data_IF_887666208769
#
_entry.id   IF_887666208769
#
_cell.length_a   1.000
_cell.length_b   1.000
_cell.length_c   1.000
_cell.angle_alpha   90.00
_cell.angle_beta   90.00
_cell.angle_gamma   90.00
#
_symmetry.space_group_name_H-M   'P 1'
#
loop_
_entity.id
_entity.type
_entity.pdbx_description
1 polymer ?
#
# COMPACT_ATOMS: atom_id res chain seq x y z
N UNK A 1 -2.61 -3.93 -50.80
CA UNK A 1 -2.95 -4.64 -49.23
C UNK A 1 -3.94 -4.14 -48.57
N UNK A 2 -4.99 -4.40 -47.86
CA UNK A 2 -5.93 -4.36 -47.25
C UNK A 2 -5.68 -3.48 -46.00
N UNK A 3 -5.91 -1.99 -45.92
CA UNK A 3 -4.55 -1.52 -45.04
C UNK A 3 -5.78 -1.76 -43.48
N UNK A 4 -4.89 -2.33 -42.68
CA UNK A 4 -5.43 -2.34 -41.22
C UNK A 4 -5.60 -1.25 -40.78
N UNK A 5 -6.94 -1.15 -39.62
CA UNK A 5 -7.26 0.02 -39.45
C UNK A 5 -5.87 0.36 -37.73
N UNK A 6 -5.59 1.59 -37.45
CA UNK A 6 -4.42 2.19 -36.99
C UNK A 6 -5.02 1.39 -35.07
N UNK A 7 -6.02 1.82 -34.85
CA UNK A 7 -6.44 0.93 -33.54
C UNK A 7 -5.97 -0.93 -32.86
N UNK A 8 -6.74 -1.31 -34.21
CA UNK A 8 -5.76 -2.81 -34.30
C UNK A 8 -4.26 -2.88 -33.76
N UNK A 9 -4.07 -2.43 -34.73
CA UNK A 9 -2.00 -2.47 -34.81
C UNK A 9 -1.99 -1.79 -33.21
N UNK A 10 -2.56 -1.01 -32.72
CA UNK A 10 -2.09 -0.46 -31.45
C UNK A 10 -2.09 -1.40 -30.30
N UNK A 11 -3.45 -2.04 -30.65
CA UNK A 11 -3.96 -3.27 -29.97
C UNK A 11 -2.89 -4.27 -29.88
N UNK A 12 -2.50 -4.92 -30.93
CA UNK A 12 -1.85 -6.10 -31.38
C UNK A 12 -0.34 -5.20 -30.38
N UNK A 13 0.22 -4.20 -30.58
CA UNK A 13 1.13 -3.62 -29.89
C UNK A 13 1.00 -3.63 -28.78
N UNK A 14 0.47 -3.35 -28.38
CA UNK A 14 -0.19 -3.05 -26.60
C UNK A 14 0.19 -4.37 -26.23
N UNK A 15 -0.56 -5.64 -26.94
CA UNK A 15 -0.80 -7.37 -26.49
C UNK A 15 1.14 -7.29 -26.63
N UNK A 16 1.88 -7.51 -27.49
CA UNK A 16 2.88 -8.13 -27.65
C UNK A 16 4.56 -7.00 -26.26
N UNK A 17 3.41 -5.94 -26.16
CA UNK A 17 4.50 -5.12 -25.20
C UNK A 17 4.13 -5.90 -23.77
N UNK A 18 3.20 -6.58 -23.56
CA UNK A 18 2.72 -7.64 -22.13
C UNK A 18 3.23 -8.82 -22.35
N UNK A 19 3.08 -9.43 -23.46
CA UNK A 19 3.64 -10.75 -23.86
C UNK A 19 4.91 -10.77 -24.38
N UNK A 20 5.25 -10.24 -25.18
CA UNK A 20 6.90 -10.48 -25.78
C UNK A 20 7.42 -9.71 -26.34
N UNK A 21 8.35 -8.66 -25.33
CA UNK A 21 8.73 -7.66 -25.61
C UNK A 21 9.73 -7.46 -26.89
N UNK A 22 10.31 -8.90 -26.78
CA UNK A 22 11.31 -8.81 -27.85
C UNK A 22 10.50 -9.17 -29.29
N UNK A 23 9.52 -9.26 -29.62
CA UNK A 23 9.21 -9.07 -30.94
C UNK A 23 8.10 -8.42 -31.19
N UNK A 24 7.76 -7.00 -30.16
CA UNK A 24 7.30 -5.93 -29.96
C UNK A 24 8.73 -4.97 -30.77
N UNK A 25 10.31 -4.97 -29.94
CA UNK A 25 11.64 -4.33 -30.68
C UNK A 25 11.90 -4.68 -31.99
N UNK A 26 11.45 -6.13 -32.60
CA UNK A 26 11.70 -6.94 -33.75
C UNK A 26 10.75 -5.88 -34.70
N UNK A 27 9.35 -6.26 -33.94
CA UNK A 27 8.17 -5.47 -35.09
C UNK A 27 8.73 -3.98 -35.52
N UNK A 28 8.97 -3.15 -34.47
CA UNK A 28 9.93 -1.59 -34.27
C UNK A 28 10.63 -1.20 -36.01
N UNK A 29 11.47 -2.72 -36.33
CA UNK A 29 12.16 -2.45 -37.36
C UNK A 29 11.51 -2.45 -38.60
N UNK A 30 10.49 -3.35 -38.71
CA UNK A 30 9.86 -3.82 -39.89
C UNK A 30 9.43 -2.69 -40.47
N UNK A 31 9.04 -1.88 -40.00
CA UNK A 31 8.13 -0.59 -40.68
C UNK A 31 8.42 0.72 -39.70
N UNK A 32 8.59 2.03 -40.47
CA UNK A 32 9.11 3.42 -39.90
C UNK A 32 7.56 3.53 -39.73
N UNK A 33 6.39 3.19 -39.69
CA UNK A 33 5.02 3.37 -38.98
C UNK A 33 4.67 3.05 -38.11
N UNK A 34 5.29 2.19 -37.52
CA UNK A 34 5.08 1.46 -36.12
C UNK A 34 6.13 1.57 -35.18
N UNK A 35 7.51 2.46 -35.71
CA UNK A 35 8.58 2.95 -34.63
C UNK A 35 7.69 4.21 -33.65
N UNK A 36 7.21 4.84 -34.03
CA UNK A 36 6.29 5.61 -32.68
C UNK A 36 5.77 4.94 -31.95
N UNK A 37 4.91 4.50 -32.13
CA UNK A 37 3.94 3.28 -31.35
C UNK A 37 4.48 2.46 -30.91
N UNK A 38 5.62 1.78 -31.23
CA UNK A 38 6.46 0.76 -30.28
C UNK A 38 7.27 1.36 -29.10
N UNK A 39 8.15 2.35 -29.82
CA UNK A 39 8.52 3.70 -28.72
C UNK A 39 7.55 4.24 -27.76
N UNK A 40 6.38 4.26 -27.97
CA UNK A 40 5.25 4.35 -26.74
C UNK A 40 5.33 3.46 -25.54
N UNK A 41 5.23 2.40 -26.26
CA UNK A 41 5.30 0.99 -25.62
C UNK A 41 6.86 0.33 -24.47
N UNK A 42 7.88 0.71 -25.45
CA UNK A 42 8.76 0.64 -24.96
C UNK A 42 9.90 1.77 -23.78
N UNK A 43 9.08 2.43 -24.46
CA UNK A 43 9.62 3.68 -23.14
C UNK A 43 9.20 4.02 -22.43
N UNK A 44 7.48 3.67 -22.51
CA UNK A 44 6.88 4.16 -21.14
C UNK A 44 6.71 3.34 -19.80
N UNK A 45 7.71 2.70 -18.94
CA UNK A 45 8.53 2.64 -18.12
C UNK A 45 10.00 2.11 -18.41
N UNK A 46 10.36 3.23 -16.95
CA UNK A 46 11.76 2.98 -16.60
C UNK A 46 11.82 2.30 -15.50
N UNK A 47 12.65 1.51 -15.35
CA UNK A 47 13.44 1.69 -13.89
C UNK A 47 14.69 1.96 -13.64
N UNK A 48 15.50 2.94 -12.68
CA UNK A 48 16.36 3.31 -12.97
C UNK A 48 16.82 2.68 -11.71
N UNK A 49 18.51 2.08 -11.95
CA UNK A 49 19.36 1.80 -10.74
C UNK A 49 18.71 0.44 -9.95
N UNK A 50 17.80 -0.32 -11.04
CA UNK A 50 17.42 -1.73 -10.66
C UNK A 50 18.43 -2.72 -10.37
N UNK A 51 17.83 -3.88 -9.26
CA UNK A 51 19.22 -4.71 -8.76
C UNK A 51 18.82 -5.81 -9.46
N UNK A 52 18.29 -6.13 -10.44
CA UNK A 52 18.68 -6.88 -11.92
C UNK A 52 19.96 -6.78 -12.17
N UNK A 53 20.86 -7.45 -12.39
CA UNK A 53 22.12 -7.47 -12.99
C UNK A 53 21.78 -7.57 -14.60
N UNK A 54 20.88 -7.21 -15.11
CA UNK A 54 20.60 -7.83 -16.68
C UNK A 54 20.36 -6.23 -17.64
N UNK A 55 19.91 -5.51 -16.66
CA UNK A 55 18.78 -4.56 -17.31
C UNK A 55 19.13 -3.23 -16.30
N UNK A 56 20.64 -2.24 -16.05
CA UNK A 56 20.92 -1.50 -14.78
C UNK A 56 21.00 -0.36 -15.63
N UNK A 57 19.83 0.50 -16.28
CA UNK A 57 19.27 1.78 -16.39
C UNK A 57 20.07 2.77 -15.21
N UNK A 58 21.39 3.29 -15.83
CA UNK A 58 21.84 4.58 -14.37
C UNK A 58 21.25 5.60 -14.80
N UNK A 59 20.87 7.16 -14.03
CA UNK A 59 20.34 8.30 -14.34
C UNK A 59 20.96 9.09 -15.39
N UNK A 60 22.88 8.50 -15.46
CA UNK A 60 23.40 8.85 -16.66
C UNK A 60 23.05 8.70 -17.90
N UNK A 61 23.14 7.27 -18.03
CA UNK A 61 22.45 6.41 -19.53
C UNK A 61 21.48 7.29 -19.65
N UNK A 62 20.04 7.23 -18.61
CA UNK A 62 19.14 7.88 -19.35
C UNK A 62 18.89 9.66 -19.62
N UNK A 63 20.29 10.21 -18.79
CA UNK A 63 20.42 11.32 -19.69
C UNK A 63 20.77 11.71 -20.78
N UNK A 64 21.91 10.86 -20.97
CA UNK A 64 22.64 10.73 -22.06
C UNK A 64 21.45 11.02 -23.40
N UNK A 65 20.70 9.61 -23.25
CA UNK A 65 20.17 9.28 -24.16
C UNK A 65 19.01 10.15 -24.54
N UNK A 66 18.33 11.04 -23.28
CA UNK A 66 17.06 12.02 -23.82
C UNK A 66 18.37 13.42 -24.17
N UNK A 67 19.00 13.47 -23.85
CA UNK A 67 20.04 14.48 -24.47
C UNK A 67 20.23 14.08 -26.37
N UNK A 68 20.40 13.38 -26.30
CA UNK A 68 20.65 12.52 -27.98
C UNK A 68 19.37 12.65 -28.22
N UNK A 69 18.28 12.14 -27.83
CA UNK A 69 16.77 12.04 -28.43
C UNK A 69 15.74 12.34 -27.88
N UNK A 70 15.30 14.02 -27.32
CA UNK A 70 14.33 14.43 -26.21
C UNK A 70 13.32 13.90 -26.39
N UNK A 71 12.65 13.91 -27.40
CA UNK A 71 11.69 12.93 -27.91
C UNK A 71 11.20 11.49 -27.28
N UNK A 72 11.95 11.26 -26.96
CA UNK A 72 11.97 9.83 -25.85
C UNK A 72 11.45 10.61 -24.61
N UNK A 73 11.41 11.45 -23.81
CA UNK A 73 10.81 11.93 -22.50
C UNK A 73 9.81 11.81 -22.89
N UNK A 74 9.12 12.40 -23.81
CA UNK A 74 6.92 12.20 -23.65
C UNK A 74 6.83 10.92 -23.39
N UNK A 75 7.27 9.63 -24.10
CA UNK A 75 6.80 8.32 -24.06
C UNK A 75 7.02 7.95 -22.57
N UNK A 76 8.01 8.86 -21.27
CA UNK A 76 7.56 8.13 -20.34
C UNK A 76 6.70 8.48 -19.78
N UNK A 77 6.03 7.28 -19.43
CA UNK A 77 4.83 7.50 -17.87
C UNK A 77 4.95 7.09 -16.95
N UNK A 78 5.85 5.91 -16.60
CA UNK A 78 6.08 5.20 -15.42
C UNK A 78 7.77 5.40 -14.90
N UNK A 79 7.87 5.81 -13.78
CA UNK A 79 9.42 5.90 -13.68
C UNK A 79 9.64 5.16 -12.10
N UNK A 80 10.11 3.86 -12.02
CA UNK A 80 10.87 3.60 -10.81
C UNK A 80 12.61 4.26 -10.19
N UNK A 81 12.42 4.45 -9.37
CA UNK A 81 13.89 4.77 -9.30
C UNK A 81 14.08 4.50 -7.59
N UNK A 82 15.39 3.60 -7.70
CA UNK A 82 16.48 2.86 -6.63
C UNK A 82 17.17 3.88 -6.50
N UNK A 83 17.20 4.65 -5.69
CA UNK A 83 17.88 5.70 -4.94
C UNK A 83 19.29 5.15 -4.42
N UNK A 84 20.40 4.87 -4.39
CA UNK A 84 21.77 4.56 -4.16
C UNK A 84 21.96 6.44 -3.84
N UNK A 85 22.83 6.21 -2.48
CA UNK A 85 23.88 6.99 -2.34
C UNK A 85 25.00 8.00 -2.88
N UNK A 86 25.09 7.53 -3.93
CA UNK A 86 25.65 8.20 -5.20
C UNK A 86 25.09 9.06 -6.06
N UNK A 87 24.03 8.38 -6.19
CA UNK A 87 23.05 9.47 -7.04
C UNK A 87 22.42 11.09 -6.75
N UNK A 88 23.32 11.54 -5.15
CA UNK A 88 22.47 11.95 -4.31
C UNK A 88 23.16 13.35 -4.67
N UNK A 89 24.35 12.91 -5.43
CA UNK A 89 25.89 13.88 -5.72
C UNK A 89 25.97 13.91 -6.97
N UNK A 90 24.95 12.92 -7.78
CA UNK A 90 25.17 12.81 -9.80
C UNK A 90 23.85 14.28 -10.08
N UNK A 91 24.37 15.49 -10.75
CA UNK A 91 23.81 16.23 -11.33
C UNK A 91 23.03 15.63 -12.38
N UNK A 92 23.60 14.68 -12.93
CA UNK A 92 23.10 14.25 -14.27
C UNK A 92 21.05 13.78 -13.81
N UNK A 93 20.93 13.14 -12.73
CA UNK A 93 19.81 13.24 -12.17
C UNK A 93 19.10 14.23 -12.36
N UNK A 94 19.21 15.41 -11.87
CA UNK A 94 18.46 16.54 -12.00
C UNK A 94 17.94 16.69 -13.75
N UNK A 95 19.24 16.49 -14.17
CA UNK A 95 19.38 16.69 -15.66
C UNK A 95 18.06 15.68 -16.65
N UNK A 96 18.46 14.81 -15.82
CA UNK A 96 17.37 13.11 -16.62
C UNK A 96 15.78 13.35 -16.23
N UNK A 97 15.71 13.77 -14.90
CA UNK A 97 14.23 14.13 -14.11
C UNK A 97 13.41 15.15 -14.89
N UNK A 98 14.44 16.13 -15.30
CA UNK A 98 13.86 17.28 -15.81
C UNK A 98 13.23 17.47 -16.68
N UNK A 99 13.56 16.79 -17.77
CA UNK A 99 12.90 16.52 -18.92
C UNK A 99 11.57 15.52 -19.33
N UNK A 100 11.16 14.99 -17.93
CA UNK A 100 10.04 13.70 -17.62
C UNK A 100 8.77 14.68 -17.45
N UNK A 101 8.40 15.19 -18.44
CA UNK A 101 7.24 16.94 -18.33
C UNK A 101 6.29 15.45 -17.83
N UNK A 102 5.73 14.53 -18.27
CA UNK A 102 4.77 13.69 -18.79
C UNK A 102 4.64 12.77 -18.08
N UNK A 103 5.26 12.65 -17.06
CA UNK A 103 5.50 11.27 -16.09
C UNK A 103 3.84 11.45 -15.17
N UNK A 104 3.25 9.96 -15.26
CA UNK A 104 2.09 9.97 -14.60
C UNK A 104 2.19 8.90 -12.85
N UNK A 105 3.26 8.20 -13.15
CA UNK A 105 3.55 7.35 -11.81
C UNK A 105 5.29 7.75 -11.54
N UNK A 106 4.94 7.92 -10.28
CA UNK A 106 6.73 7.83 -9.67
C UNK A 106 6.76 7.08 -8.67
N UNK A 107 7.67 6.44 -8.62
CA UNK A 107 8.06 5.42 -7.31
C UNK A 107 9.44 5.46 -7.37
N UNK A 108 9.75 5.88 -6.15
CA UNK A 108 11.13 5.92 -5.36
C UNK A 108 11.39 5.54 -4.21
N UNK A 109 12.72 4.54 -4.00
CA UNK A 109 12.90 3.35 -3.16
C UNK A 109 14.28 3.10 -3.19
N UNK A 110 14.89 3.21 -1.73
CA UNK A 110 15.91 2.50 -1.35
C UNK A 110 15.94 1.63 -0.79
N UNK A 111 17.01 0.77 -0.94
CA UNK A 111 17.05 -0.88 -0.21
C UNK A 111 17.50 -1.36 0.96
N UNK A 112 17.45 -1.15 1.64
CA UNK A 112 17.87 -1.40 2.94
C UNK A 112 18.46 -2.29 3.28
N UNK A 113 18.20 -3.50 2.97
CA UNK A 113 18.32 -4.88 3.01
C UNK A 113 20.60 -5.02 2.89
N UNK A 114 20.92 -3.49 1.93
CA UNK A 114 22.02 -5.15 1.60
C UNK A 114 23.53 -4.34 2.56
N UNK A 115 23.16 -3.06 3.12
CA UNK A 115 24.39 -2.84 4.38
C UNK A 115 23.56 -2.57 5.35
N UNK A 116 24.02 -2.96 6.57
CA UNK A 116 23.71 -2.87 8.25
C UNK A 116 24.16 -1.45 8.46
N UNK A 117 24.83 -0.76 8.54
CA UNK A 117 25.97 0.70 8.29
C UNK A 117 25.65 1.52 7.44
N UNK A 118 24.53 1.59 5.94
CA UNK A 118 24.56 3.02 5.25
C UNK A 118 23.73 4.14 5.67
N UNK A 119 24.40 5.40 5.84
CA UNK A 119 23.88 6.57 6.25
C UNK A 119 22.26 6.91 5.71
N UNK A 120 21.43 7.08 6.29
CA UNK A 120 20.29 7.12 5.81
C UNK A 120 19.79 7.68 4.79
N UNK A 121 19.61 7.66 3.30
CA UNK A 121 18.98 8.79 2.20
C UNK A 121 18.20 9.66 3.06
N UNK A 122 18.67 11.10 3.18
CA UNK A 122 17.83 11.77 3.42
C UNK A 122 17.27 12.87 2.82
N UNK A 123 15.89 13.01 2.33
CA UNK A 123 15.87 13.84 1.51
C UNK A 123 16.34 15.83 1.84
N UNK A 124 16.30 15.86 2.57
CA UNK A 124 16.86 17.10 3.20
C UNK A 124 18.28 17.51 3.07
N UNK A 125 18.93 16.27 2.98
CA UNK A 125 20.94 16.24 3.02
C UNK A 125 21.33 16.74 1.21
N UNK A 126 20.07 16.32 0.49
CA UNK A 126 20.46 16.41 -1.19
C UNK A 126 19.85 17.25 -1.57
N UNK A 127 20.57 18.64 -2.20
CA UNK A 127 19.44 19.68 -2.82
C UNK A 127 19.45 19.47 -3.94
N UNK A 128 20.02 18.85 -4.50
CA UNK A 128 19.92 18.98 -5.92
C UNK A 128 18.96 17.81 -6.65
N UNK A 129 19.03 16.46 -5.46
CA UNK A 129 18.04 15.43 -5.91
C UNK A 129 16.10 16.19 -5.45
N UNK A 130 16.28 16.86 -4.84
CA UNK A 130 15.29 16.98 -3.54
C UNK A 130 15.13 18.42 -5.13
N UNK A 131 15.29 19.47 -5.85
CA UNK A 131 15.00 19.88 -6.81
C UNK A 131 14.40 19.31 -7.65
N UNK A 132 15.10 17.97 -8.46
CA UNK A 132 14.41 17.40 -9.26
C UNK A 132 13.09 16.77 -8.92
N UNK A 133 13.50 16.20 -7.75
CA UNK A 133 11.85 16.16 -7.49
C UNK A 133 10.91 16.77 -7.10
N UNK A 134 10.68 18.23 -7.12
CA UNK A 134 10.06 18.70 -6.93
C UNK A 134 9.77 19.38 -8.04
N UNK A 135 10.55 19.27 -9.27
CA UNK A 135 10.09 19.40 -10.91
C UNK A 135 8.80 18.08 -11.03
N UNK A 136 9.44 17.17 -10.67
CA UNK A 136 8.15 15.95 -11.00
C UNK A 136 6.74 15.90 -10.45
N UNK A 137 6.68 16.75 -9.05
CA UNK A 137 6.19 16.52 -8.06
C UNK A 137 5.16 17.69 -8.67
N UNK A 138 5.60 18.60 -9.06
CA UNK A 138 4.64 19.67 -9.73
C UNK A 138 4.49 19.23 -10.92
N UNK A 139 4.29 18.14 -11.89
CA UNK A 139 3.83 18.00 -13.04
C UNK A 139 2.27 17.41 -13.15
N UNK A 140 1.68 18.21 -13.60
CA UNK A 140 0.11 18.44 -13.56
C UNK A 140 -0.93 16.88 -13.99
N UNK A 141 0.90 15.89 -14.82
CA UNK A 141 0.29 14.94 -15.48
C UNK A 141 0.51 13.24 -14.10
N UNK A 142 0.91 14.03 -12.95
CA UNK A 142 1.20 13.13 -12.02
C UNK A 142 0.01 11.95 -10.82
N UNK A 143 -0.26 11.34 -11.75
CA UNK A 143 -1.54 10.68 -10.98
C UNK A 143 -0.86 9.96 -9.50
N UNK A 144 0.07 9.20 -9.50
CA UNK A 144 0.51 7.98 -8.30
C UNK A 144 1.93 8.50 -7.86
N UNK A 145 2.19 8.30 -6.65
CA UNK A 145 3.48 8.62 -6.10
C UNK A 145 3.63 7.44 -5.30
N UNK A 146 4.79 6.42 -5.45
CA UNK A 146 4.95 5.35 -4.59
C UNK A 146 6.69 6.34 -3.80
N UNK A 147 6.51 6.04 -2.42
CA UNK A 147 7.58 6.48 -1.89
C UNK A 147 8.06 5.23 -0.56
N UNK A 148 9.48 4.47 -0.79
CA UNK A 148 9.74 3.22 0.10
C UNK A 148 11.06 3.68 1.06
N UNK A 149 11.48 3.30 2.00
CA UNK A 149 12.67 3.59 2.48
C UNK A 149 13.02 4.98 2.72
N UNK A 150 12.54 6.00 2.54
CA UNK A 150 13.02 7.49 2.49
C UNK A 150 12.90 8.19 3.63
N UNK A 151 13.85 8.02 4.42
CA UNK A 151 14.29 8.71 4.94
C UNK A 151 14.37 10.52 4.84
N UNK A 152 14.35 11.60 6.30
CA UNK A 152 14.41 13.06 5.86
C UNK A 152 13.15 13.79 5.96
N UNK A 153 12.20 12.46 5.30
CA UNK A 153 10.71 13.18 5.47
C UNK A 153 10.87 14.01 4.05
N UNK A 154 10.10 13.63 3.44
CA UNK A 154 9.47 14.27 2.33
C UNK A 154 8.35 15.65 2.67
N UNK A 155 9.10 16.72 2.51
CA UNK A 155 8.42 17.87 3.15
C UNK A 155 6.93 17.97 2.32
N UNK A 156 6.53 18.47 2.99
CA UNK A 156 4.75 18.62 2.77
C UNK A 156 4.43 19.74 1.50
N UNK A 157 5.56 21.04 2.11
CA UNK A 157 5.64 21.57 0.94
C UNK A 157 5.94 21.01 -0.77
N UNK A 158 6.79 20.18 -0.75
CA UNK A 158 7.30 19.92 -1.73
C UNK A 158 6.12 19.00 -2.88
N UNK A 159 5.09 18.27 -1.61
CA UNK A 159 3.83 17.57 -1.83
C UNK A 159 2.59 18.30 -2.13
N UNK A 160 3.00 20.03 -1.74
CA UNK A 160 1.67 20.95 -2.03
C UNK A 160 1.72 21.29 -3.75
N UNK A 161 2.58 21.26 -3.89
CA UNK A 161 2.86 21.25 -6.14
C UNK A 161 2.03 20.41 -6.41
N UNK A 162 1.73 19.21 -5.96
CA UNK A 162 1.28 18.19 -6.56
C UNK A 162 -0.48 18.41 -6.73
N UNK A 163 -1.13 19.14 -5.54
CA UNK A 163 -2.24 19.01 -4.82
C UNK A 163 -3.31 19.20 -5.85
N UNK A 164 -3.34 19.10 -7.41
CA UNK A 164 -4.05 19.03 -8.28
C UNK A 164 -4.23 17.69 -9.14
N UNK A 165 -3.71 16.83 -9.06
CA UNK A 165 -3.75 15.76 -9.91
C UNK A 165 -3.31 14.39 -9.31
N UNK A 166 -2.55 14.47 -8.31
CA UNK A 166 -2.14 13.46 -7.54
C UNK A 166 -3.33 12.37 -6.97
N UNK A 167 -3.74 11.10 -7.18
CA UNK A 167 -5.03 10.22 -6.77
C UNK A 167 -4.35 9.24 -5.79
N UNK A 168 -3.12 8.72 -6.25
CA UNK A 168 -2.60 7.24 -5.42
C UNK A 168 -1.33 7.70 -4.47
N UNK A 169 -1.51 7.62 -3.73
CA UNK A 169 0.21 7.34 -2.48
C UNK A 169 0.25 6.33 -1.92
N UNK A 170 1.00 5.68 -2.11
CA UNK A 170 1.87 4.82 -1.04
C UNK A 170 3.65 5.13 0.03
N UNK A 171 2.89 4.98 0.96
CA UNK A 171 4.05 4.98 1.99
C UNK A 171 4.45 3.75 2.69
N UNK A 172 5.91 3.91 2.47
CA UNK A 172 6.35 2.53 3.44
C UNK A 172 7.48 2.58 3.47
N UNK A 173 8.01 2.55 4.78
CA UNK A 173 8.95 2.76 5.97
C UNK A 173 9.24 4.25 5.97
N UNK A 174 8.08 5.18 5.99
CA UNK A 174 8.55 6.69 5.86
C UNK A 174 8.75 7.02 7.02
N UNK A 175 9.59 8.16 7.59
CA UNK A 175 9.86 8.52 8.76
C UNK A 175 9.90 10.19 8.84
N UNK A 176 9.56 10.45 9.45
CA UNK A 176 9.43 12.32 9.29
C UNK A 176 10.29 12.51 10.26
N UNK A 177 11.49 13.22 9.53
CA UNK A 177 12.28 14.28 10.31
C UNK A 177 11.88 15.51 11.14
N UNK A 178 11.87 15.09 12.23
CA UNK A 178 11.46 16.11 13.66
C UNK A 178 10.48 17.05 13.08
N UNK A 179 9.19 17.03 13.35
CA UNK A 179 8.14 17.54 13.30
C UNK A 179 7.92 19.01 13.41
N UNK A 180 8.66 19.30 14.49
CA UNK A 180 8.43 20.21 15.09
C UNK A 180 9.53 21.83 14.05
N UNK A 181 10.29 21.07 13.01
CA UNK A 181 10.81 22.03 12.22
C UNK A 181 9.78 22.22 11.29
N UNK A 182 8.73 21.91 10.98
CA UNK A 182 7.66 21.76 9.86
C UNK A 182 6.63 23.45 9.62
N UNK A 183 6.44 23.55 11.92
CA UNK A 183 5.78 25.00 12.40
C UNK A 183 6.30 25.70 10.91
N UNK A 184 7.37 25.92 10.78
CA UNK A 184 8.21 27.34 10.19
C UNK A 184 7.56 27.20 8.76
N UNK A 185 6.99 26.67 7.87
CA UNK A 185 6.83 26.06 6.66
C UNK A 185 6.12 27.17 6.02
N UNK A 186 5.72 27.61 4.81
CA UNK A 186 4.45 27.98 3.94
C UNK A 186 3.14 27.17 3.95
N UNK A 187 1.66 27.24 4.46
CA UNK A 187 0.72 26.70 4.32
C UNK A 187 0.61 26.25 2.71
N UNK A 188 0.29 24.78 3.00
CA UNK A 188 -0.31 24.60 1.25
C UNK A 188 -1.86 25.27 0.44
N UNK A 189 -1.27 25.79 -0.03
CA UNK A 189 -2.78 26.57 -1.12
C UNK A 189 -3.63 25.82 -1.27
N UNK A 190 -3.95 24.47 -1.60
CA UNK A 190 -5.01 23.62 -2.21
C UNK A 190 -4.64 22.02 -0.67
N UNK A 191 -5.98 21.73 -1.29
CA UNK A 191 -5.69 19.87 -0.06
C UNK A 191 -5.57 19.32 -1.67
N UNK A 192 -4.96 18.40 -1.24
CA UNK A 192 -4.55 16.86 -1.79
C UNK A 192 -5.32 15.81 -1.95
N UNK A 193 -6.48 16.04 -2.88
CA UNK A 193 -7.38 15.04 -3.06
C UNK A 193 -7.18 13.45 -3.52
N UNK A 194 -7.16 12.55 -2.29
CA UNK A 194 -6.45 11.00 -2.76
C UNK A 194 -8.10 10.52 -2.71
N UNK A 195 -7.59 9.19 -3.81
CA UNK A 195 -8.84 8.28 -3.78
C UNK A 195 -8.12 6.53 -3.65
N UNK A 196 -6.68 6.71 -3.32
CA UNK A 196 -6.60 5.40 -3.04
C UNK A 196 -4.80 5.54 -1.90
N UNK A 197 -4.99 5.33 -1.15
CA UNK A 197 -4.06 5.63 0.25
C UNK A 197 -3.40 4.27 1.13
N UNK A 198 -2.18 4.20 0.35
CA UNK A 198 -1.70 2.57 0.85
C UNK A 198 -0.31 3.05 1.93
N UNK A 199 -0.81 2.56 3.23
CA UNK A 199 0.35 2.74 4.35
C UNK A 199 0.73 1.55 4.72
N UNK A 200 2.07 1.45 4.44
CA UNK A 200 2.68 0.34 5.35
C UNK A 200 4.07 0.59 6.43
N UNK A 201 3.96 0.01 6.96
CA UNK A 201 4.61 -0.02 8.46
C UNK A 201 4.89 1.39 9.41
N UNK A 202 5.90 1.94 9.21
CA UNK A 202 6.07 3.22 10.39
C UNK A 202 5.31 4.51 9.36
N UNK A 203 4.64 4.60 8.29
CA UNK A 203 3.99 5.22 7.70
C UNK A 203 3.08 5.83 8.39
N UNK A 204 2.26 5.57 8.98
CA UNK A 204 0.97 5.74 9.49
C UNK A 204 1.06 7.07 10.39
N UNK A 205 2.18 7.33 11.41
CA UNK A 205 2.12 8.55 12.06
C UNK A 205 2.67 9.77 11.50
N UNK A 206 3.27 9.86 10.54
CA UNK A 206 3.69 11.01 9.69
C UNK A 206 1.92 11.47 9.05
N UNK A 207 1.38 10.38 8.33
CA UNK A 207 0.14 10.62 7.81
C UNK A 207 -0.98 11.32 9.17
N UNK A 208 -1.05 10.28 10.42
CA UNK A 208 -1.68 10.85 11.31
C UNK A 208 -1.11 12.70 11.47
N UNK A 209 0.32 12.91 11.65
CA UNK A 209 0.35 14.51 11.93
C UNK A 209 -0.04 15.19 10.58
N UNK A 210 0.10 14.75 9.00
CA UNK A 210 -0.34 15.75 8.16
C UNK A 210 -1.88 15.71 7.83
N UNK A 211 -2.72 14.99 8.68
CA UNK A 211 -4.10 15.58 9.16
C UNK A 211 -4.49 16.28 9.69
N UNK A 212 -3.24 16.60 10.61
CA UNK A 212 -3.83 17.99 11.68
C UNK A 212 -3.10 19.04 10.82
N UNK A 213 -2.90 19.04 9.64
CA UNK A 213 -2.06 20.29 8.90
C UNK A 213 -3.19 20.95 8.26
N UNK A 214 -3.29 22.39 8.33
CA UNK A 214 -4.79 23.28 7.02
C UNK A 214 -3.62 24.06 6.24
N UNK A 215 -5.15 23.75 4.90
CA UNK A 215 -4.40 24.41 4.21
C UNK A 215 -4.41 26.19 4.51
N UNK A 216 -4.24 27.19 3.46
CA UNK A 216 -4.20 28.55 3.94
C UNK A 216 -5.88 28.84 4.33
N UNK A 217 -6.77 28.33 3.55
CA UNK A 217 -8.28 28.36 3.78
C UNK A 217 -8.56 27.84 5.09
N UNK A 218 -7.60 27.24 5.47
CA UNK A 218 -8.39 26.26 6.75
C UNK A 218 -8.85 24.94 6.56
N UNK A 219 -9.06 24.50 5.54
CA UNK A 219 -9.12 22.99 4.99
C UNK A 219 -8.17 22.14 5.83
N UNK A 220 -8.30 20.93 5.41
CA UNK A 220 -7.50 19.78 5.92
C UNK A 220 -6.52 19.48 4.38
N UNK A 221 -4.96 19.63 4.64
CA UNK A 221 -4.05 19.83 3.65
C UNK A 221 -4.34 18.08 2.98
N UNK A 222 -4.89 17.18 3.69
CA UNK A 222 -5.22 15.90 3.43
C UNK A 222 -6.58 15.80 2.73
N UNK A 223 -7.26 15.96 2.36
CA UNK A 223 -8.65 15.44 2.21
C UNK A 223 -9.16 14.39 1.44
N UNK A 224 -9.87 13.42 2.43
CA UNK A 224 -10.54 11.63 2.00
C UNK A 224 -11.51 11.82 1.97
N UNK A 225 -12.23 13.20 1.71
CA UNK A 225 -13.82 12.81 0.90
C UNK A 225 -13.75 12.25 -0.09
N UNK A 226 -12.61 11.86 -1.18
CA UNK A 226 -12.28 11.10 -2.35
C UNK A 226 -11.88 9.71 -2.21
N UNK A 227 -11.84 9.42 -1.08
CA UNK A 227 -10.64 8.23 -0.31
C UNK A 227 -11.97 7.25 -1.09
N UNK A 228 -11.64 6.32 -2.23
CA UNK A 228 -12.44 4.89 -1.98
C UNK A 228 -11.51 3.50 -1.82
N UNK A 229 -9.64 3.68 -1.55
CA UNK A 229 -9.69 2.88 -0.96
C UNK A 229 -8.16 3.18 0.19
N UNK A 230 -8.78 2.14 0.90
CA UNK A 230 -7.36 2.21 2.31
C UNK A 230 -7.18 1.21 2.43
N UNK A 231 -5.29 1.24 2.38
CA UNK A 231 -4.70 -0.04 3.18
C UNK A 231 -3.53 0.98 4.29
N UNK A 232 -3.83 -0.37 5.81
CA UNK A 232 -2.90 0.09 6.41
C UNK A 232 -2.20 -1.12 6.83
N UNK A 233 -1.12 -1.37 6.94
CA UNK A 233 -0.05 -2.46 7.48
C UNK A 233 0.59 -2.15 9.06
N UNK A 234 0.15 -2.45 9.96
CA UNK A 234 0.11 -1.93 10.92
C UNK A 234 1.24 -2.79 12.11
N UNK A 235 2.60 -2.43 11.94
CA UNK A 235 3.66 -2.86 12.60
C UNK A 235 3.52 -3.06 14.20
N UNK A 236 4.76 -3.36 14.75
CA UNK A 236 5.17 -2.52 16.68
C UNK A 236 5.58 -1.11 16.30
N UNK A 237 4.93 -0.19 16.75
CA UNK A 237 5.71 0.76 16.90
C UNK A 237 5.26 1.26 18.40
N UNK A 238 6.03 1.46 19.51
CA UNK A 238 5.43 1.97 20.54
C UNK A 238 4.66 2.97 20.83
N UNK A 239 4.96 3.92 20.12
CA UNK A 239 4.57 5.44 19.93
C UNK A 239 3.04 5.22 19.22
N UNK A 240 2.69 4.69 18.63
CA UNK A 240 1.54 4.39 17.53
C UNK A 240 0.31 3.67 18.54
N UNK A 241 -0.74 4.86 18.72
CA UNK A 241 -1.72 4.37 19.27
C UNK A 241 -2.49 4.14 18.67
N UNK A 242 -3.90 3.00 18.91
CA UNK A 242 -5.10 2.39 18.15
C UNK A 242 -5.67 4.13 17.67
N UNK A 243 -6.04 4.97 18.51
CA UNK A 243 -7.16 5.85 18.13
C UNK A 243 -6.46 6.78 17.14
N UNK A 244 -5.16 6.67 16.75
CA UNK A 244 -4.50 6.94 15.56
C UNK A 244 -4.79 6.88 14.28
N UNK A 245 -4.84 5.28 14.40
CA UNK A 245 -5.83 4.45 12.69
C UNK A 245 -6.93 5.04 13.00
N UNK A 246 -7.73 4.74 13.96
CA UNK A 246 -9.40 5.45 14.04
C UNK A 246 -9.26 7.05 13.11
N UNK A 247 -9.03 7.54 13.95
CA UNK A 247 -8.51 8.99 13.42
C UNK A 247 -8.39 9.08 11.69
N UNK A 248 -7.89 8.06 11.00
CA UNK A 248 -7.70 8.54 9.60
C UNK A 248 -9.02 8.06 8.92
N UNK A 249 -8.98 6.96 9.59
CA UNK A 249 -10.44 5.88 8.87
C UNK A 249 -11.78 6.84 8.97
N UNK A 250 -11.87 7.35 10.17
CA UNK A 250 -13.17 8.39 10.33
C UNK A 250 -13.35 9.28 9.45
N UNK A 251 -12.21 9.97 8.75
CA UNK A 251 -12.44 10.83 8.37
C UNK A 251 -12.54 10.84 6.83
N UNK A 252 -12.55 9.32 5.88
CA UNK A 252 -13.05 8.71 4.84
C UNK A 252 -14.53 8.47 5.04
N UNK A 253 -15.04 9.24 4.20
CA UNK A 253 -16.55 9.23 4.17
C UNK A 253 -17.51 8.28 2.96
N UNK A 254 -16.26 8.31 1.97
CA UNK A 254 -16.28 7.62 0.29
C UNK A 254 -15.87 6.42 0.52
N UNK A 255 -15.16 5.85 1.56
CA UNK A 255 -14.49 4.39 1.24
C UNK A 255 -15.29 3.07 0.86
N UNK A 256 -14.46 2.58 -0.09
CA UNK A 256 -14.85 1.61 -1.09
C UNK A 256 -15.00 0.36 -0.65
N UNK A 257 -13.02 0.49 -0.07
CA UNK A 257 -12.23 -0.63 0.04
C UNK A 257 -11.44 -0.32 1.25
N UNK A 258 -11.31 -1.29 2.62
CA UNK A 258 -10.66 -0.78 3.55
C UNK A 258 -9.80 -2.07 3.61
N UNK A 259 -8.51 -2.01 4.02
CA UNK A 259 -7.62 -3.17 4.12
C UNK A 259 -6.75 -3.00 5.25
N UNK A 260 -6.70 -3.67 6.45
CA UNK A 260 -6.01 -3.65 7.71
C UNK A 260 -4.89 -4.64 7.53
N UNK A 261 -4.05 -4.63 7.70
CA UNK A 261 -2.64 -5.72 8.09
C UNK A 261 -2.64 -5.67 9.86
N UNK A 262 -2.26 -6.05 10.55
CA UNK A 262 -1.89 -5.48 12.04
C UNK A 262 -0.99 -6.54 12.65
N UNK A 263 0.03 -6.30 13.05
CA UNK A 263 0.79 -7.35 13.84
C UNK A 263 0.21 -7.28 15.51
N UNK A 264 -0.03 -8.09 16.30
CA UNK A 264 -0.33 -8.23 17.76
C UNK A 264 1.06 -8.63 18.52
N UNK A 265 1.35 -7.65 19.36
CA UNK A 265 0.51 -7.26 20.61
C UNK A 265 0.17 -5.73 20.46
N UNK A 266 0.81 -5.25 19.09
CA UNK A 266 1.16 -3.77 19.11
C UNK A 266 -0.11 -2.79 18.51
N UNK A 267 -0.99 -3.33 18.04
CA UNK A 267 -1.98 -2.32 17.94
C UNK A 267 -3.68 -3.32 17.76
N UNK A 268 -4.43 -2.55 18.85
CA UNK A 268 -5.51 -3.61 18.61
C UNK A 268 -6.69 -3.02 17.85
N UNK A 269 -7.46 -3.81 17.18
CA UNK A 269 -8.55 -3.40 16.39
C UNK A 269 -9.38 -2.89 17.04
N UNK A 270 -9.71 -2.83 18.49
CA UNK A 270 -10.55 -1.97 18.89
C UNK A 270 -11.21 -0.34 18.51
N UNK A 271 -12.21 -0.76 18.50
CA UNK A 271 -13.51 0.71 17.64
C UNK A 271 -12.63 1.08 16.13
N UNK A 272 -13.07 -0.68 15.84
CA UNK A 272 -13.03 -0.50 14.11
C UNK A 272 -14.15 0.12 14.01
N UNK A 273 -15.56 -0.57 14.40
CA UNK A 273 -16.97 -0.27 14.27
C UNK A 273 -17.10 1.21 13.97
N UNK A 274 -16.70 1.58 15.38
CA UNK A 274 -16.93 3.20 15.37
C UNK A 274 -16.12 4.41 14.41
N UNK A 275 -14.25 3.23 13.73
CA UNK A 275 -14.00 4.38 12.61
C UNK A 275 -14.14 4.00 11.70
N UNK A 276 -15.29 2.99 11.09
CA UNK A 276 -15.22 2.63 9.66
C UNK A 276 -17.01 3.58 9.49
N UNK A 277 -18.07 4.06 10.78
CA UNK A 277 -18.76 4.31 10.87
C UNK A 277 -19.24 5.45 10.13
N UNK A 278 -17.98 5.93 9.31
CA UNK A 278 -18.69 7.33 8.45
C UNK A 278 -18.41 6.72 6.71
N UNK A 279 -18.28 5.71 6.61
CA UNK A 279 -18.03 4.82 5.35
C UNK A 279 -18.86 3.86 5.51
N UNK A 280 -19.94 3.44 6.41
CA UNK A 280 -20.59 2.24 6.60
C UNK A 280 -21.40 1.96 5.50
N UNK A 281 -21.90 3.05 4.82
CA UNK A 281 -22.73 2.79 4.01
C UNK A 281 -22.28 2.94 2.44
N UNK A 282 -21.13 3.46 2.09
CA UNK A 282 -19.95 3.04 1.31
C UNK A 282 -18.91 1.94 0.71
N UNK A 283 -18.47 1.53 2.05
CA UNK A 283 -17.52 -0.03 2.15
C UNK A 283 -18.40 -0.92 1.95
N UNK A 284 -17.89 -1.37 1.03
CA UNK A 284 -18.50 -2.80 0.18
C UNK A 284 -17.31 -4.47 0.30
N UNK A 285 -15.89 -3.51 0.62
CA UNK A 285 -14.95 -4.65 1.03
C UNK A 285 -14.11 -4.36 2.51
N UNK A 286 -14.27 -5.61 3.32
CA UNK A 286 -13.24 -5.56 4.35
C UNK A 286 -12.40 -6.15 4.06
N UNK A 287 -11.05 -5.83 4.48
CA UNK A 287 -9.86 -7.47 4.51
C UNK A 287 -9.19 -7.17 6.11
N UNK A 288 -8.94 -8.17 6.39
CA UNK A 288 -8.50 -7.78 7.70
C UNK A 288 -7.10 -9.01 7.65
N UNK A 289 -6.36 -8.69 7.96
CA UNK A 289 -4.84 -9.73 7.79
C UNK A 289 -4.21 -9.31 9.47
N UNK A 290 -5.02 -10.28 10.18
CA UNK A 290 -3.92 -10.06 12.15
C UNK A 290 -3.06 -11.27 12.28
N UNK A 291 -2.12 -10.81 12.26
CA UNK A 291 -0.74 -11.77 12.63
C UNK A 291 -0.21 -12.26 14.58
N UNK A 292 -0.57 -12.87 15.25
CA UNK A 292 -0.57 -13.13 16.35
C UNK A 292 0.51 -13.45 16.39
N UNK A 293 1.93 -12.12 16.56
CA UNK A 293 3.59 -12.89 16.76
C UNK A 293 3.94 -12.75 18.37
N UNK A 294 3.88 -13.97 19.01
CA UNK A 294 3.92 -14.20 20.43
C UNK A 294 5.64 -14.11 20.96
N UNK A 295 5.90 -13.11 20.37
CA UNK A 295 7.88 -13.10 20.92
C UNK A 295 8.05 -12.62 22.24
N UNK A 296 6.81 -12.03 22.69
CA UNK A 296 6.89 -12.00 24.27
C UNK A 296 6.06 -12.69 25.68
N UNK A 297 6.57 -12.82 26.66
CA UNK A 297 5.94 -12.97 27.82
C UNK A 297 4.41 -12.89 28.26
N UNK A 298 3.74 -11.86 27.57
CA UNK A 298 2.20 -11.27 27.96
C UNK A 298 1.41 -12.77 28.14
N UNK A 299 1.00 -12.90 28.80
CA UNK A 299 -0.55 -14.14 29.29
C UNK A 299 -1.11 -13.24 28.65
N UNK A 300 -1.90 -13.95 27.55
CA UNK A 300 -3.15 -13.32 27.13
C UNK A 300 -4.21 -13.85 27.81
N UNK A 301 -4.86 -13.09 28.26
CA UNK A 301 -5.96 -13.01 29.06
C UNK A 301 -7.16 -13.21 28.16
N UNK A 302 -8.10 -14.00 28.14
CA UNK A 302 -9.44 -14.28 27.15
C UNK A 302 -10.05 -12.68 26.55
N UNK A 303 -10.15 -11.72 27.49
CA UNK A 303 -10.73 -10.65 27.37
C UNK A 303 -9.52 -9.51 26.18
N UNK A 304 -8.14 -9.95 26.42
CA UNK A 304 -7.04 -9.07 25.56
C UNK A 304 -7.12 -9.90 24.18
N UNK A 305 -7.65 -11.30 24.01
CA UNK A 305 -7.52 -11.87 22.86
C UNK A 305 -8.05 -11.44 21.77
N UNK A 306 -6.76 -10.45 20.46
CA UNK A 306 -7.04 -9.70 19.37
C UNK A 306 -8.31 -10.88 18.62
N UNK A 307 -8.55 -11.79 18.76
CA UNK A 307 -9.82 -12.50 17.88
C UNK A 307 -11.15 -12.37 18.60
N UNK A 308 -10.92 -12.36 20.06
CA UNK A 308 -12.08 -11.95 20.61
C UNK A 308 -12.82 -10.37 20.33
N UNK A 309 -11.70 -9.18 19.97
CA UNK A 309 -11.52 -8.28 20.12
C UNK A 309 -11.97 -7.73 18.30
N UNK A 310 -11.98 -8.43 17.42
CA UNK A 310 -12.24 -8.97 16.28
C UNK A 310 -13.39 -9.33 15.97
N UNK A 311 -13.82 -10.18 16.75
CA UNK A 311 -15.17 -10.63 16.62
C UNK A 311 -16.09 -10.02 16.89
N UNK A 312 -16.12 -9.05 18.48
CA UNK A 312 -16.90 -8.47 18.68
C UNK A 312 -16.67 -7.38 18.18
N UNK A 313 -16.13 -6.34 17.79
CA UNK A 313 -15.94 -5.53 16.30
C UNK A 313 -16.83 -5.58 15.06
N UNK A 314 -16.77 -6.94 14.92
CA UNK A 314 -17.44 -7.34 13.25
C UNK A 314 -18.52 -7.74 13.93
N UNK A 315 -19.39 -8.35 14.67
CA UNK A 315 -20.36 -8.70 15.54
C UNK A 315 -21.29 -7.17 15.99
N UNK A 316 -20.54 -5.85 16.12
CA UNK A 316 -21.34 -4.77 16.20
C UNK A 316 -21.38 -3.98 14.93
N UNK A 317 -20.51 -4.50 14.11
CA UNK A 317 -20.54 -4.19 12.08
C UNK A 317 -21.84 -4.99 11.80
N UNK A 318 -22.32 -5.53 12.29
CA UNK A 318 -23.27 -6.71 11.32
C UNK A 318 -24.35 -6.74 11.65
N UNK A 319 -24.59 -5.43 13.30
CA UNK A 319 -25.65 -4.91 13.96
C UNK A 319 -25.58 -3.29 12.75
N UNK A 320 -24.99 -2.72 12.16
CA UNK A 320 -25.56 -1.40 11.63
C UNK A 320 -26.18 -2.08 9.83
N UNK A 321 -26.46 -0.81 9.82
CA UNK A 321 -27.40 -1.22 8.15
C UNK A 321 -26.13 -0.92 7.19
N UNK A 322 -24.85 -1.53 7.42
CA UNK A 322 -23.95 -1.84 6.01
C UNK A 322 -24.22 -2.33 5.12
N UNK A 323 -23.61 -2.18 3.92
CA UNK A 323 -23.60 -2.33 2.53
C UNK A 323 -22.43 -3.44 2.28
N UNK A 324 -21.90 -3.95 3.04
CA UNK A 324 -20.78 -4.76 3.26
C UNK A 324 -21.32 -5.93 1.88
N UNK A 325 -20.62 -5.93 0.94
CA UNK A 325 -19.99 -7.25 0.43
C UNK A 325 -19.64 -8.49 -0.05
N UNK A 326 -18.17 -8.20 0.83
CA UNK A 326 -17.30 -8.63 1.03
C UNK A 326 -16.45 -8.88 2.01
N UNK A 327 -16.29 -9.45 2.69
CA UNK A 327 -15.33 -9.59 4.14
C UNK A 327 -14.44 -10.75 3.77
N UNK A 328 -13.12 -10.20 3.49
CA UNK A 328 -11.80 -11.17 3.83
C UNK A 328 -10.95 -11.02 5.25
N UNK A 329 -10.92 -11.96 6.13
CA UNK A 329 -10.43 -12.45 6.77
C UNK A 329 -9.28 -13.64 6.98
N UNK A 330 -7.65 -13.31 7.17
CA UNK A 330 -6.65 -13.67 7.04
C UNK A 330 -6.05 -13.66 8.39
N UNK A 331 -5.78 -14.64 8.86
CA UNK A 331 -5.06 -14.55 10.57
C UNK A 331 -4.13 -15.60 10.56
N UNK A 332 -3.24 -15.23 11.07
CA UNK A 332 -1.90 -15.55 11.57
C UNK A 332 -1.24 -16.04 12.48
N UNK A 333 -1.88 -17.27 13.34
CA UNK A 333 -1.61 -17.54 14.44
C UNK A 333 -0.54 -18.72 14.97
N UNK A 334 -0.25 -17.56 16.28
CA UNK A 334 1.45 -18.42 16.50
C UNK A 334 0.47 -19.04 18.06
N UNK A 335 0.75 -20.80 17.92
CA UNK A 335 0.35 -21.16 18.78
C UNK A 335 1.70 -21.29 20.50
N UNK A 336 1.55 -21.16 21.31
CA UNK A 336 1.58 -21.55 22.48
C UNK A 336 1.02 -22.10 23.65
N UNK A 337 1.94 -22.84 24.28
CA UNK A 337 1.78 -23.65 25.56
C UNK A 337 0.46 -22.75 26.00
N UNK A 338 -0.92 -23.78 26.24
CA UNK A 338 -1.85 -23.38 26.91
C UNK A 338 -2.78 -22.46 25.91
N UNK A 339 -2.38 -21.48 25.15
CA UNK A 339 -3.37 -20.98 24.08
C UNK A 339 -4.89 -21.96 23.56
N UNK A 340 -6.09 -21.35 24.23
CA UNK A 340 -6.93 -22.11 23.40
C UNK A 340 -8.11 -21.25 22.92
N UNK A 341 -8.23 -21.27 21.22
CA UNK A 341 -8.77 -20.37 19.96
C UNK A 341 -10.02 -20.55 20.34
N UNK A 342 -10.53 -21.55 21.16
CA UNK A 342 -12.02 -22.12 20.61
C UNK A 342 -12.69 -21.12 21.29
N UNK A 343 -12.61 -20.07 22.59
CA UNK A 343 -13.77 -19.28 22.86
C UNK A 343 -13.90 -18.42 21.52
N UNK A 344 -12.84 -17.72 21.25
CA UNK A 344 -12.50 -16.68 20.27
C UNK A 344 -13.23 -17.13 18.93
N UNK A 345 -12.98 -18.39 18.04
CA UNK A 345 -13.30 -18.99 16.75
C UNK A 345 -15.07 -18.68 17.20
N UNK A 346 -15.60 -19.69 18.35
CA UNK A 346 -16.95 -19.48 18.44
C UNK A 346 -17.50 -18.05 18.54
N UNK A 347 -16.52 -16.50 19.23
CA UNK A 347 -17.62 -15.63 18.51
C UNK A 347 -17.40 -15.06 17.54
N UNK A 348 -16.06 -15.30 16.66
CA UNK A 348 -15.67 -15.59 15.47
C UNK A 348 -16.88 -16.26 14.96
N UNK A 349 -17.39 -17.04 14.75
CA UNK A 349 -18.67 -17.88 14.35
C UNK A 349 -19.81 -17.34 14.36
N UNK A 350 -20.24 -16.88 15.35
CA UNK A 350 -21.25 -15.75 15.73
C UNK A 350 -21.48 -14.50 15.24
N UNK A 351 -20.43 -13.82 14.97
CA UNK A 351 -20.34 -12.28 14.63
C UNK A 351 -21.08 -12.61 12.94
N UNK A 352 -20.87 -13.57 12.04
CA UNK A 352 -21.37 -13.69 10.65
C UNK A 352 -22.59 -14.32 10.46
N UNK A 353 -22.97 -14.78 12.05
CA UNK A 353 -24.91 -15.08 12.14
C UNK A 353 -26.11 -14.61 10.56
N UNK A 354 -26.74 -14.59 10.18
CA UNK A 354 -27.09 -14.74 8.65
C UNK A 354 -28.17 -13.33 8.49
N UNK A 355 -28.75 -12.97 10.02
CA UNK A 355 -29.43 -11.91 9.69
C UNK A 355 -28.62 -10.81 9.99
N UNK A 356 -27.16 -10.50 10.43
CA UNK A 356 -26.68 -9.53 10.12
C UNK A 356 -25.85 -8.54 9.36
N UNK A 357 -25.62 -9.25 8.26
CA UNK A 357 -25.48 -8.97 6.81
C UNK A 357 -26.43 -9.09 5.32
N UNK A 358 -26.79 -7.87 5.34
CA UNK A 358 -28.19 -7.94 4.77
C UNK A 358 -27.52 -8.07 3.24
N UNK A 359 -26.37 -7.26 3.00
CA UNK A 359 -25.37 -7.30 1.75
C UNK A 359 -24.40 -8.85 1.17
N UNK A 360 -24.21 -9.10 2.26
CA UNK A 360 -22.82 -9.67 2.60
C UNK A 360 -23.15 -11.00 1.12
N UNK A 361 -22.14 -11.28 0.53
CA UNK A 361 -22.25 -12.44 -0.40
C UNK A 361 -20.98 -13.21 -0.23
N UNK A 362 -19.89 -13.14 0.40
CA UNK A 362 -18.85 -13.82 0.40
C UNK A 362 -18.30 -13.15 1.38
N UNK A 363 -17.43 -14.30 2.33
CA UNK A 363 -16.90 -14.44 3.68
C UNK A 363 -15.68 -14.88 3.02
N UNK A 364 -14.30 -14.84 2.73
CA UNK A 364 -12.85 -15.48 3.12
C UNK A 364 -12.28 -15.57 4.24
N UNK A 365 -12.15 -16.56 4.47
CA UNK A 365 -11.28 -16.83 6.02
C UNK A 365 -10.50 -17.53 5.23
N UNK A 366 -9.24 -17.21 6.06
CA UNK A 366 -7.90 -17.97 6.10
C UNK A 366 -7.06 -17.80 7.16
N UNK A 367 -6.66 -19.03 7.58
CA UNK A 367 -6.42 -19.27 8.65
C UNK A 367 -4.67 -20.21 8.50
N UNK A 368 -3.93 -19.29 8.95
CA UNK A 368 -2.04 -19.88 8.90
C UNK A 368 -2.07 -19.77 10.48
N UNK A 369 -1.03 -20.68 10.79
CA UNK A 369 -0.90 -21.99 12.28
C UNK A 369 0.60 -22.02 11.83
N UNK A 370 1.39 -21.21 12.79
CA UNK A 370 2.97 -21.44 13.33
C UNK A 370 2.91 -22.33 14.70
N UNK A 371 3.65 -23.07 14.56
CA UNK A 371 4.00 -23.77 15.79
C UNK A 371 5.55 -23.79 16.06
N UNK A 372 5.99 -23.33 17.30
CA UNK A 372 7.13 -22.95 17.58
C UNK A 372 7.54 -24.17 18.49
N UNK A 373 6.84 -24.78 19.83
CA UNK A 373 7.17 -25.64 20.19
C UNK A 373 6.50 -27.20 19.91
N UNK A 374 6.89 -28.13 20.13
CA UNK A 374 6.63 -29.48 20.37
C UNK A 374 5.15 -30.09 21.07
N UNK A 375 5.36 -29.37 22.28
CA UNK A 375 3.91 -29.29 22.70
C UNK A 375 2.76 -28.64 22.62
N UNK A 376 2.85 -27.99 21.40
CA UNK A 376 1.44 -27.27 20.87
C UNK A 376 0.60 -28.35 20.10
N UNK A 377 -0.73 -28.14 20.41
CA UNK A 377 -1.77 -29.28 19.28
C UNK A 377 -1.17 -29.17 18.23
N UNK A 378 -1.75 -30.89 18.19
CA UNK A 378 -1.00 -31.16 16.58
C UNK A 378 -2.11 -30.60 15.70
N UNK A 379 -1.43 -29.66 14.42
CA UNK A 379 -1.98 -29.50 13.41
C UNK A 379 -3.51 -29.72 12.77
N UNK A 380 -3.55 -31.01 12.98
CA UNK A 380 -5.02 -31.67 12.86
C UNK A 380 -5.77 -31.48 13.73
N UNK A 381 -5.41 -31.24 14.98
CA UNK A 381 -6.50 -31.15 16.43
C UNK A 381 -6.84 -30.07 16.05
N UNK A 382 -5.81 -28.75 15.68
CA UNK A 382 -6.40 -27.51 15.16
C UNK A 382 -7.06 -27.18 14.17
N UNK A 383 -6.86 -27.91 13.66
CA UNK A 383 -7.66 -28.01 12.14
C UNK A 383 -9.38 -28.42 12.28
N UNK A 384 -9.73 -29.66 13.15
CA UNK A 384 -10.87 -29.98 13.68
C UNK A 384 -11.05 -29.05 14.22
N UNK A 385 -10.88 -28.23 15.36
CA UNK A 385 -11.13 -27.25 15.96
C UNK A 385 -11.75 -26.07 15.33
N UNK A 386 -11.20 -25.75 14.62
CA UNK A 386 -11.50 -24.59 13.23
C UNK A 386 -12.85 -25.39 12.89
N UNK A 387 -12.57 -26.43 12.17
CA UNK A 387 -14.07 -26.98 11.58
C UNK A 387 -15.48 -26.60 12.67
N UNK A 388 -14.73 -27.46 13.86
CA UNK A 388 -15.95 -27.42 14.41
C UNK A 388 -16.49 -26.17 14.97
N UNK A 389 -15.70 -25.66 16.04
CA UNK A 389 -16.33 -23.66 16.36
C UNK A 389 -16.33 -22.99 14.94
N UNK A 390 -16.13 -23.28 13.81
CA UNK A 390 -16.71 -22.21 12.41
C UNK A 390 -17.62 -22.95 11.69
N UNK A 391 -18.14 -23.96 12.09
CA UNK A 391 -19.21 -25.24 11.26
C UNK A 391 -20.22 -24.33 10.54
N UNK A 392 -21.01 -23.38 10.94
CA UNK A 392 -21.94 -22.70 10.03
C UNK A 392 -21.47 -21.35 9.29
N UNK A 393 -20.08 -21.23 8.49
CA UNK A 393 -18.91 -20.82 7.46
C UNK A 393 -18.98 -21.88 6.72
N UNK A 394 -18.87 -23.57 7.27
CA UNK A 394 -18.08 -24.49 6.34
C UNK A 394 -19.80 -24.83 5.70
N UNK A 395 -20.77 -24.24 6.22
CA UNK A 395 -22.45 -25.15 5.80
C UNK A 395 -22.93 -24.01 5.12
N UNK A 396 -22.34 -22.89 4.74
CA UNK A 396 -22.69 -21.78 3.73
C UNK A 396 -22.08 -21.51 2.38
N UNK A 397 -22.83 -22.00 1.25
CA UNK A 397 -22.43 -22.16 0.25
C UNK A 397 -21.48 -20.50 -0.27
N UNK A 398 -22.05 -19.52 -0.15
CA UNK A 398 -21.27 -18.56 0.20
C UNK A 398 -20.20 -17.99 0.54
N UNK A 399 -19.69 -18.63 1.36
CA UNK A 399 -18.44 -18.65 2.60
C UNK A 399 -17.36 -19.39 1.53
N UNK A 400 -16.25 -19.02 1.31
CA UNK A 400 -15.22 -19.85 0.74
C UNK A 400 -13.62 -19.46 1.90
N UNK A 401 -14.05 -20.82 2.86
CA UNK A 401 -12.55 -21.08 3.41
C UNK A 401 -11.58 -22.01 3.26
N UNK A 402 -10.43 -20.99 3.20
CA UNK A 402 -9.27 -21.57 3.08
C UNK A 402 -8.53 -21.86 4.63
N UNK A 403 -8.16 -23.03 4.31
CA UNK A 403 -7.37 -23.19 5.67
C UNK A 403 -5.75 -23.98 5.22
N UNK A 404 -4.69 -22.98 5.69
CA UNK A 404 -3.54 -23.49 4.86
C UNK A 404 -2.39 -23.72 6.44
N UNK A 405 -1.91 -24.90 6.78
CA UNK A 405 -0.90 -25.09 7.99
C UNK A 405 0.49 -24.91 7.51
N UNK A 406 1.02 -23.86 8.53
CA UNK A 406 2.55 -23.68 7.52
C UNK A 406 3.62 -24.04 9.20
N UNK A 407 4.43 -25.20 8.81
CA UNK A 407 4.85 -25.27 10.02
C UNK A 407 6.37 -25.10 9.43
N UNK A 408 6.87 -23.53 10.42
CA UNK A 408 7.90 -23.32 10.71
C UNK A 408 8.69 -23.91 11.68
N UNK A 409 9.51 -24.54 11.05
CA UNK A 409 10.67 -25.16 11.35
C UNK A 409 11.45 -24.42 11.58
N UNK A 410 12.02 -24.14 13.47
CA UNK A 410 13.07 -22.77 13.38
C UNK A 410 13.97 -23.58 13.80
#
# INVERSE_FOLDING_TARGET
MPTLPLEIIESILSILAVSDFNSLLTTSLTCSAFVPLCRAHIFRSITLNSASEFENVTPSMLHDRLSQTPELAQYIRHLSFNMKEHDTHDSTIVLALQHLTHLRSLSIWHHPYLVKVHPEISWNKDPAVRVALRHILALPSLVELEIFAIHGGIFLSDLTSSAGALEKLTLELFLPVDLSSIAAKPTPSKPLKLRVLDLKFQSVSPIVHFCSIKCADGRPFLDFSRLTWLSLVLEEMPQLKGSQVGSIIERCTGLVELHITATYPCITLFGLTDAIQPSIHTLKRLRIHVSFNKEGSIEYTDINNPLTILASELDHVGRTDNILEEITLRLSIGLTAGYNPSISLRMLNKSFARNKWPMLRSVSLDVSVSQRSPAALAADEFKRLVKEELSWLFLNDSVLVNFEYLVWLG
#
